data_IF_220857290748
#
_entry.id   IF_220857290748
#
_cell.length_a   1.000
_cell.length_b   1.000
_cell.length_c   1.000
_cell.angle_alpha   90.00
_cell.angle_beta   90.00
_cell.angle_gamma   90.00
#
_symmetry.space_group_name_H-M   'P 1'
#
loop_
_entity.id
_entity.type
_entity.pdbx_description
1 polymer ?
#
# COMPACT_ATOMS: atom_id res chain seq x y z
N UNK A 1 -17.22 6.70 -2.62
CA UNK A 1 -16.83 7.15 -0.93
C UNK A 1 -15.32 7.24 -1.23
N UNK A 2 -14.78 8.27 -0.92
CA UNK A 2 -13.37 8.39 -1.15
C UNK A 2 -12.78 9.02 0.09
N UNK A 3 -11.94 7.91 0.50
CA UNK A 3 -11.16 8.52 1.91
C UNK A 3 -9.75 8.22 1.61
N UNK A 4 -9.36 9.41 2.80
CA UNK A 4 -8.00 9.93 2.42
C UNK A 4 -6.88 9.52 4.04
N UNK A 5 -5.87 8.89 3.29
CA UNK A 5 -4.68 8.85 4.50
C UNK A 5 -3.56 9.09 3.93
N UNK A 6 -3.08 10.39 4.93
CA UNK A 6 -1.71 10.07 4.72
C UNK A 6 -0.74 9.59 5.92
N UNK A 7 0.26 8.64 4.60
CA UNK A 7 1.51 8.28 5.73
C UNK A 7 2.94 8.75 5.25
N UNK A 8 3.40 8.33 6.05
CA UNK A 8 5.21 8.60 6.06
C UNK A 8 5.87 7.41 5.32
N UNK A 9 6.40 7.72 4.41
CA UNK A 9 7.57 6.72 3.84
C UNK A 9 8.99 6.03 5.05
N UNK A 10 8.90 5.07 5.64
CA UNK A 10 9.70 4.47 6.23
C UNK A 10 10.73 3.84 5.65
N UNK A 11 12.22 3.65 5.94
CA UNK A 11 13.20 3.33 6.09
C UNK A 11 13.14 1.60 6.16
N UNK A 12 12.87 0.75 5.16
CA UNK A 12 12.95 -0.66 5.74
C UNK A 12 14.09 -1.74 5.67
N UNK A 13 15.54 -1.25 4.83
CA UNK A 13 16.73 -1.48 5.24
C UNK A 13 17.58 -0.49 5.18
N UNK A 14 18.30 -0.44 6.21
CA UNK A 14 19.74 0.78 6.03
C UNK A 14 20.48 0.00 4.55
N UNK A 15 20.86 -0.78 3.81
CA UNK A 15 20.59 -1.20 2.52
C UNK A 15 20.17 -0.96 1.49
N UNK A 16 19.43 -0.30 1.68
CA UNK A 16 18.52 0.59 0.33
C UNK A 16 17.64 -0.36 -0.59
N UNK A 17 17.05 -1.38 -0.76
CA UNK A 17 16.49 -2.02 -1.28
C UNK A 17 14.91 -2.04 -1.37
N UNK A 18 14.50 -1.53 -0.13
CA UNK A 18 12.75 -1.40 0.14
C UNK A 18 13.02 -0.01 0.82
N UNK A 19 12.02 0.40 0.74
CA UNK A 19 11.16 1.40 1.33
C UNK A 19 9.66 0.75 2.28
N UNK A 20 8.95 0.92 2.91
CA UNK A 20 7.89 0.57 3.80
C UNK A 20 6.72 1.59 3.97
N UNK A 21 5.71 1.85 3.79
CA UNK A 21 4.90 2.57 3.69
C UNK A 21 3.41 1.85 4.87
N UNK A 22 2.75 2.67 5.77
CA UNK A 22 2.28 1.94 7.07
C UNK A 22 0.74 1.60 5.67
N UNK A 23 0.21 0.75 6.15
CA UNK A 23 -1.28 0.49 5.72
C UNK A 23 -2.32 0.93 6.67
N UNK A 24 -3.36 1.79 6.71
CA UNK A 24 -4.36 2.22 7.71
C UNK A 24 -4.88 1.01 8.49
N UNK A 25 -5.53 0.81 9.31
CA UNK A 25 -5.56 -0.10 9.57
C UNK A 25 -7.42 -0.17 9.48
N UNK A 26 -7.99 0.78 9.01
CA UNK A 26 -9.75 0.96 8.39
C UNK A 26 -9.32 -0.08 7.06
N UNK A 27 -8.54 0.40 5.89
CA UNK A 27 -8.05 -0.23 4.89
C UNK A 27 -7.48 -1.75 4.93
N UNK A 28 -7.15 -2.21 5.77
CA UNK A 28 -7.13 -3.46 6.50
C UNK A 28 -8.16 -4.00 6.92
N UNK A 29 -9.42 -3.76 7.63
CA UNK A 29 -10.56 -3.93 7.73
C UNK A 29 -11.50 -4.13 6.69
N UNK A 30 -11.51 -3.12 6.19
CA UNK A 30 -12.38 -3.25 4.44
C UNK A 30 -11.20 -4.23 3.45
N UNK A 31 -10.43 -4.64 3.41
CA UNK A 31 -9.74 -5.79 2.36
C UNK A 31 -10.01 -6.87 3.03
N UNK A 32 -10.16 -6.67 4.50
CA UNK A 32 -10.41 -8.27 4.94
C UNK A 32 -8.93 -8.88 5.28
N UNK A 33 -7.84 -8.24 5.12
CA UNK A 33 -6.13 -7.94 5.59
C UNK A 33 -5.84 -8.28 6.93
N UNK A 34 -4.72 -9.96 6.71
CA UNK A 34 -4.20 -10.26 8.10
C UNK A 34 -3.07 -10.05 7.74
N UNK A 35 -2.20 -10.12 8.78
CA UNK A 35 -0.64 -10.11 9.11
C UNK A 35 -0.01 -11.56 8.10
N UNK A 36 0.84 -11.40 7.31
CA UNK A 36 1.12 -12.52 6.12
C UNK A 36 0.37 -12.36 5.06
N UNK A 37 -0.73 -11.92 4.83
CA UNK A 37 -1.49 -11.78 3.44
C UNK A 37 -0.54 -10.59 2.56
N UNK A 38 -0.82 -11.13 1.14
CA UNK A 38 -0.19 -10.48 0.51
C UNK A 38 -0.43 -9.51 -0.17
N UNK A 39 -0.04 -8.29 -0.94
CA UNK A 39 -0.80 -6.89 -1.43
C UNK A 39 -0.45 -7.40 -3.12
N UNK A 40 -0.99 -6.91 -3.95
CA UNK A 40 -0.39 -6.63 -5.19
C UNK A 40 -0.56 -5.17 -5.12
N UNK A 41 0.39 -4.08 -5.53
CA UNK A 41 0.43 -2.93 -5.73
C UNK A 41 0.38 -2.74 -7.62
N UNK A 42 -0.69 -2.03 -7.98
CA UNK A 42 -1.00 -1.56 -9.51
C UNK A 42 -0.75 -0.20 -9.27
N UNK A 43 0.10 0.36 -10.11
CA UNK A 43 0.86 1.72 -10.33
C UNK A 43 0.06 2.11 -11.41
N UNK A 44 -0.24 3.24 -11.97
CA UNK A 44 -0.88 3.55 -13.17
C UNK A 44 -0.43 5.17 -13.00
N UNK A 45 0.60 5.43 -14.00
CA UNK A 45 1.54 6.16 -14.81
C UNK A 45 1.12 7.21 -15.43
N UNK A 46 0.42 8.15 -14.67
CA UNK A 46 -0.47 9.17 -16.15
C UNK A 46 -0.56 9.92 -15.63
N UNK A 47 0.53 11.36 -16.48
CA UNK A 47 0.55 12.84 -16.14
C UNK A 47 1.60 12.91 -15.42
N UNK A 48 1.56 13.96 -14.39
CA UNK A 48 2.25 14.53 -12.90
C UNK A 48 2.18 13.35 -11.99
N UNK A 49 1.25 12.16 -12.01
CA UNK A 49 1.28 11.65 -10.48
C UNK A 49 0.96 10.07 -11.09
N UNK A 50 0.83 9.79 -9.89
CA UNK A 50 0.69 7.78 -9.92
C UNK A 50 -0.42 7.66 -9.17
N UNK A 51 -1.00 7.06 -9.45
CA UNK A 51 -2.39 6.58 -8.91
C UNK A 51 -1.90 4.54 -8.83
N UNK A 52 -1.99 5.01 -7.01
CA UNK A 52 -1.57 3.06 -7.26
C UNK A 52 -3.29 2.68 -6.57
N UNK A 53 -3.40 1.70 -6.88
CA UNK A 53 -4.62 0.47 -6.83
C UNK A 53 -3.93 -0.49 -5.44
N UNK A 54 -4.48 -0.71 -4.71
CA UNK A 54 -3.86 -1.26 -3.28
C UNK A 54 -5.27 -3.13 -3.71
N UNK A 55 -4.98 -3.91 -3.39
CA UNK A 55 -5.42 -5.32 -3.91
C UNK A 55 -5.03 -6.39 -3.33
N UNK A 56 -6.41 -7.23 -2.44
CA UNK A 56 -5.47 -8.40 -1.41
C UNK A 56 -5.50 -9.25 -2.70
N UNK A 57 -4.30 -9.74 -2.57
CA UNK A 57 -3.88 -10.99 -3.64
C UNK A 57 -4.49 -12.15 -3.28
N UNK A 58 -5.39 -12.78 -3.65
CA UNK A 58 -6.34 -14.35 -3.70
C UNK A 58 -4.99 -15.20 -4.14
N UNK A 59 -4.66 -16.67 -3.23
CA UNK A 59 -3.95 -17.38 -3.72
C UNK A 59 -3.65 -18.50 -5.40
#
# INVERSE_FOLDING_TARGET
MILKYETKIGQADTKGKSSRTIVPIEIMKMLNLEWGDKLQWVADIEGEGVTVTVLKKEA
#
